data_IF_917358713486
#
_entry.id   IF_917358713486
#
_cell.length_a   1.000
_cell.length_b   1.000
_cell.length_c   1.000
_cell.angle_alpha   90.00
_cell.angle_beta   90.00
_cell.angle_gamma   90.00
#
_symmetry.space_group_name_H-M   'P 1'
#
loop_
_entity.id
_entity.type
_entity.pdbx_description
1 polymer ?
#
# COMPACT_ATOMS: atom_id res chain seq x y z
N UNK A 1 -70.71 -37.99 -8.18
CA UNK A 1 -70.42 -37.96 -9.44
C UNK A 1 -69.42 -36.18 -9.66
N UNK A 2 -68.23 -37.03 -9.42
CA UNK A 2 -67.23 -35.51 -10.02
C UNK A 2 -67.75 -34.11 -9.27
N UNK A 3 -66.54 -33.34 -8.28
CA UNK A 3 -64.78 -33.38 -8.38
C UNK A 3 -65.29 -31.68 -8.85
N UNK A 4 -64.64 -30.62 -8.70
CA UNK A 4 -63.39 -29.80 -8.77
C UNK A 4 -63.61 -28.66 -7.82
N UNK A 5 -62.25 -28.24 -7.69
CA UNK A 5 -61.11 -27.29 -6.86
C UNK A 5 -61.00 -26.62 -8.16
N UNK A 6 -61.08 -24.87 -7.72
CA UNK A 6 -59.25 -24.35 -7.68
C UNK A 6 -59.24 -23.28 -7.02
N UNK A 7 -57.77 -23.54 -6.49
CA UNK A 7 -57.11 -22.34 -5.86
C UNK A 7 -57.59 -20.37 -6.37
N UNK A 8 -56.98 -19.73 -5.26
CA UNK A 8 -56.26 -18.67 -4.74
C UNK A 8 -56.35 -17.96 -3.73
N UNK A 9 -55.49 -17.82 -2.73
CA UNK A 9 -54.30 -17.05 -2.34
C UNK A 9 -54.67 -15.40 -1.91
N UNK A 10 -54.46 -14.89 -1.01
CA UNK A 10 -53.11 -14.25 -0.74
C UNK A 10 -52.69 -13.88 0.88
N UNK A 11 -51.36 -14.31 1.22
CA UNK A 11 -50.98 -13.92 2.76
C UNK A 11 -51.04 -12.48 3.55
N UNK A 12 -50.08 -13.02 4.97
CA UNK A 12 -49.99 -12.13 5.85
C UNK A 12 -48.66 -11.53 5.56
N UNK A 13 -47.62 -10.59 5.67
CA UNK A 13 -46.11 -10.38 5.91
C UNK A 13 -46.15 -8.78 5.80
N UNK A 14 -45.75 -8.40 7.58
CA UNK A 14 -45.33 -7.38 8.00
C UNK A 14 -44.04 -7.99 8.73
N UNK A 15 -42.96 -8.18 7.89
CA UNK A 15 -41.40 -8.46 8.58
C UNK A 15 -40.41 -7.71 7.10
N UNK A 16 -40.07 -6.62 7.34
CA UNK A 16 -38.93 -6.00 6.75
C UNK A 16 -37.79 -5.14 7.39
N UNK A 17 -38.06 -4.33 8.81
CA UNK A 17 -37.98 -3.27 9.13
C UNK A 17 -36.94 -3.72 9.87
N UNK A 18 -36.65 -4.56 10.76
CA UNK A 18 -35.46 -4.77 11.67
C UNK A 18 -33.96 -5.75 11.01
N UNK A 19 -34.10 -5.52 9.86
CA UNK A 19 -32.79 -6.57 9.32
C UNK A 19 -31.46 -6.24 9.50
N UNK A 20 -31.36 -4.40 9.29
CA UNK A 20 -30.55 -3.70 9.11
C UNK A 20 -28.92 -3.74 10.02
N UNK A 21 -29.89 -3.08 11.27
CA UNK A 21 -29.14 -2.86 12.52
C UNK A 21 -28.32 -3.56 13.12
N UNK A 22 -28.48 -5.34 12.78
CA UNK A 22 -27.75 -6.78 13.60
C UNK A 22 -26.50 -6.47 12.50
N UNK A 23 -26.77 -6.12 10.78
CA UNK A 23 -25.48 -6.70 10.19
C UNK A 23 -24.34 -5.24 10.92
N UNK A 24 -24.58 -4.44 11.38
CA UNK A 24 -23.24 -3.57 11.64
C UNK A 24 -22.55 -3.82 12.59
N UNK A 25 -23.39 -4.40 13.77
CA UNK A 25 -22.89 -5.36 15.22
C UNK A 25 -21.92 -6.54 14.78
N UNK A 26 -22.52 -7.64 13.69
CA UNK A 26 -21.68 -8.78 13.18
C UNK A 26 -20.24 -8.36 12.47
N UNK A 27 -20.46 -6.79 11.21
CA UNK A 27 -19.40 -6.87 10.56
C UNK A 27 -18.10 -6.33 11.44
N UNK A 28 -18.24 -6.06 13.15
CA UNK A 28 -16.99 -5.45 13.24
C UNK A 28 -16.83 -6.06 14.80
N UNK A 29 -17.51 -7.49 15.10
CA UNK A 29 -17.19 -8.48 15.72
C UNK A 29 -15.82 -8.90 16.26
N UNK A 30 -15.40 -9.15 15.20
CA UNK A 30 -13.30 -9.72 15.29
C UNK A 30 -12.56 -8.85 15.78
N UNK A 31 -13.18 -7.44 16.50
CA UNK A 31 -12.68 -6.57 17.38
C UNK A 31 -12.41 -6.67 18.10
N UNK A 32 -13.87 -7.12 19.09
CA UNK A 32 -14.44 -7.53 20.56
C UNK A 32 -13.98 -9.05 20.96
N UNK A 33 -13.30 -9.86 20.19
CA UNK A 33 -13.12 -11.18 20.62
C UNK A 33 -11.71 -10.70 21.35
N UNK A 34 -11.88 -10.33 22.92
CA UNK A 34 -11.86 -11.27 24.07
C UNK A 34 -12.60 -11.75 24.91
N UNK A 35 -13.26 -13.63 24.38
CA UNK A 35 -14.02 -14.09 24.70
C UNK A 35 -12.96 -14.95 25.55
N UNK A 36 -12.56 -14.62 26.59
CA UNK A 36 -12.16 -15.76 27.77
C UNK A 36 -13.45 -16.59 27.95
N UNK A 37 -13.22 -18.03 27.74
CA UNK A 37 -14.00 -18.96 27.86
C UNK A 37 -14.64 -18.83 29.50
N UNK A 38 -15.96 -18.34 29.36
CA UNK A 38 -16.69 -18.31 30.78
C UNK A 38 -17.67 -19.58 30.76
N UNK A 39 -18.04 -20.62 31.81
CA UNK A 39 -18.76 -21.51 31.29
C UNK A 39 -20.14 -20.90 31.20
N UNK A 40 -20.94 -22.09 30.61
CA UNK A 40 -22.16 -22.38 30.05
C UNK A 40 -22.98 -22.26 31.60
N UNK A 41 -24.00 -21.15 31.60
CA UNK A 41 -24.78 -21.38 32.48
C UNK A 41 -26.05 -20.55 31.78
N UNK A 42 -27.17 -21.20 31.75
CA UNK A 42 -28.46 -21.20 31.22
C UNK A 42 -29.27 -20.49 31.89
N UNK A 43 -29.34 -19.24 31.68
CA UNK A 43 -30.63 -18.05 32.73
C UNK A 43 -31.27 -17.07 31.38
N UNK A 44 -32.28 -17.12 30.92
CA UNK A 44 -32.91 -16.16 30.35
C UNK A 44 -33.27 -15.25 31.24
N UNK A 45 -32.76 -13.65 30.87
CA UNK A 45 -33.25 -12.53 31.81
C UNK A 45 -34.57 -12.20 30.22
N UNK A 46 -35.84 -12.65 30.84
CA UNK A 46 -36.99 -11.85 30.36
C UNK A 46 -37.24 -10.25 30.42
N UNK A 47 -36.73 -9.45 29.85
CA UNK A 47 -36.78 -7.95 29.68
C UNK A 47 -38.00 -7.27 28.76
N UNK A 48 -39.02 -7.14 29.67
CA UNK A 48 -40.25 -6.22 28.84
C UNK A 48 -39.37 -4.90 28.20
N UNK A 49 -40.25 -5.14 26.90
CA UNK A 49 -39.68 -4.45 25.71
C UNK A 49 -41.14 -3.18 25.65
N UNK A 50 -41.09 -2.23 26.96
CA UNK A 50 -41.93 -1.57 26.57
C UNK A 50 -41.52 0.19 27.18
N UNK A 51 -40.77 0.78 26.23
CA UNK A 51 -40.04 1.93 26.51
C UNK A 51 -39.80 3.13 25.24
N UNK A 52 -40.53 2.88 23.98
CA UNK A 52 -40.37 3.53 23.11
C UNK A 52 -40.13 5.27 23.44
N UNK A 53 -38.93 5.67 23.44
CA UNK A 53 -38.85 7.37 23.40
C UNK A 53 -37.47 7.06 22.23
N UNK A 54 -37.60 8.02 21.53
CA UNK A 54 -36.68 8.71 20.27
C UNK A 54 -35.57 8.91 21.01
N UNK A 55 -34.28 8.61 20.87
CA UNK A 55 -33.07 8.73 20.60
C UNK A 55 -32.02 7.86 20.40
N UNK A 56 -32.50 7.27 18.72
CA UNK A 56 -31.24 6.34 18.19
C UNK A 56 -30.16 7.46 18.01
N UNK A 57 -29.30 7.22 19.58
CA UNK A 57 -27.90 7.55 19.60
C UNK A 57 -27.04 6.23 19.23
N UNK A 58 -26.70 6.48 18.26
CA UNK A 58 -25.93 5.66 17.48
C UNK A 58 -24.87 5.56 18.55
N UNK A 59 -24.49 4.23 19.17
CA UNK A 59 -23.36 3.42 19.76
C UNK A 59 -22.04 3.20 19.04
N UNK A 60 -21.78 4.62 19.22
CA UNK A 60 -19.99 4.34 18.93
C UNK A 60 -19.19 3.53 19.51
N UNK A 61 -19.39 2.53 19.14
CA UNK A 61 -18.57 1.17 19.61
C UNK A 61 -16.89 1.25 19.61
N UNK A 62 -16.17 1.15 20.69
CA UNK A 62 -14.53 1.50 20.56
C UNK A 62 -14.18 1.03 19.65
N UNK A 63 -14.58 -0.34 18.69
CA UNK A 63 -14.04 -0.60 17.57
C UNK A 63 -13.99 0.52 16.14
N UNK A 64 -15.34 1.05 16.35
CA UNK A 64 -15.86 2.25 15.15
C UNK A 64 -14.82 3.27 15.19
N UNK A 65 -14.50 3.78 16.67
CA UNK A 65 -13.87 4.69 17.21
C UNK A 65 -12.53 4.91 16.39
N UNK A 66 -11.90 3.55 17.17
CA UNK A 66 -10.69 3.54 16.72
C UNK A 66 -10.42 3.00 15.24
N UNK A 67 -11.27 2.31 14.72
CA UNK A 67 -11.48 2.74 12.95
C UNK A 67 -11.05 4.12 12.75
N UNK A 68 -12.38 4.83 12.96
CA UNK A 68 -12.20 6.41 12.67
C UNK A 68 -11.15 7.26 12.74
N UNK A 69 -10.21 7.05 13.85
CA UNK A 69 -9.31 7.42 13.80
C UNK A 69 -7.87 7.47 12.96
N UNK A 70 -8.09 6.07 11.97
CA UNK A 70 -7.62 5.79 11.38
C UNK A 70 -7.22 6.70 10.08
N UNK A 71 -8.33 7.05 9.31
CA UNK A 71 -8.53 7.71 8.43
C UNK A 71 -8.14 9.27 8.71
N UNK A 72 -8.64 9.45 9.93
CA UNK A 72 -8.71 11.00 10.81
C UNK A 72 -7.05 11.40 10.62
N UNK A 73 -6.25 10.46 10.76
CA UNK A 73 -4.62 10.54 10.75
C UNK A 73 -4.10 10.58 9.88
N UNK A 74 -4.66 9.56 8.65
CA UNK A 74 -4.08 9.84 7.25
C UNK A 74 -4.54 11.15 7.25
N UNK A 75 -5.55 11.57 7.01
CA UNK A 75 -6.27 13.39 6.80
C UNK A 75 -5.31 14.78 7.38
N UNK A 76 -4.92 14.23 8.60
CA UNK A 76 -3.78 15.48 9.09
C UNK A 76 -2.74 15.59 8.41
N UNK A 77 -1.86 13.95 8.48
CA UNK A 77 -0.81 13.93 7.92
C UNK A 77 -0.67 14.28 6.01
N UNK A 78 -1.48 14.04 5.37
CA UNK A 78 -1.81 14.33 4.39
C UNK A 78 -2.00 16.00 4.30
N UNK A 79 -3.09 16.90 4.95
CA UNK A 79 -3.27 18.38 5.03
C UNK A 79 -1.49 18.58 5.80
N UNK A 80 -1.00 18.59 6.38
CA UNK A 80 -0.12 18.93 7.38
C UNK A 80 1.29 18.96 6.10
N UNK A 81 1.60 17.49 5.09
CA UNK A 81 2.34 17.46 4.03
C UNK A 81 2.01 18.47 3.30
N UNK A 82 0.82 18.75 2.48
CA UNK A 82 0.34 20.06 1.64
C UNK A 82 0.90 21.22 2.02
N UNK A 83 0.61 21.35 3.28
CA UNK A 83 0.22 22.89 4.42
C UNK A 83 2.34 22.98 4.03
N UNK A 84 3.13 22.10 4.41
CA UNK A 84 4.83 21.97 4.34
C UNK A 84 5.27 21.88 2.80
N UNK A 85 4.66 21.55 2.34
CA UNK A 85 4.92 21.76 0.72
C UNK A 85 4.98 23.26 0.34
N UNK A 86 3.73 23.76 0.12
CA UNK A 86 3.44 25.42 0.22
C UNK A 86 3.95 26.27 0.78
N UNK A 87 4.58 26.17 1.75
CA UNK A 87 5.09 27.11 2.73
C UNK A 87 6.77 26.37 2.11
N UNK A 88 7.05 25.45 1.93
CA UNK A 88 8.36 25.57 1.48
C UNK A 88 8.37 26.22 -0.12
N UNK A 89 7.38 25.64 -0.60
CA UNK A 89 7.42 26.52 -2.39
C UNK A 89 7.54 28.30 -2.17
N UNK A 90 6.48 28.45 -1.10
CA UNK A 90 6.41 30.38 -1.48
C UNK A 90 7.70 30.78 -0.49
N UNK A 91 8.56 29.93 0.70
CA UNK A 91 9.79 30.31 1.10
C UNK A 91 10.92 30.49 -0.05
N UNK A 92 10.92 29.43 -1.10
CA UNK A 92 11.95 28.95 -2.18
C UNK A 92 11.91 30.28 -3.18
N UNK A 93 10.04 30.62 -3.20
CA UNK A 93 10.17 31.82 -4.29
C UNK A 93 10.05 33.22 -4.03
N UNK A 94 10.38 33.17 -2.62
CA UNK A 94 10.52 34.88 -2.17
C UNK A 94 12.11 34.98 -1.90
N UNK A 95 12.87 34.34 -2.22
CA UNK A 95 14.37 34.19 -2.27
C UNK A 95 14.86 35.29 -4.28
N UNK A 96 15.34 35.90 -4.30
CA UNK A 96 15.53 37.08 -5.42
C UNK A 96 15.65 35.97 -6.01
N UNK A 97 15.80 35.88 -7.74
CA UNK A 97 17.04 35.34 -8.63
C UNK A 97 17.62 35.81 -8.74
N UNK A 98 19.24 34.83 -8.33
CA UNK A 98 20.09 34.89 -9.07
C UNK A 98 20.75 35.05 -10.12
N UNK A 99 19.63 34.19 -11.00
CA UNK A 99 20.43 34.31 -12.21
C UNK A 99 18.84 33.85 -13.36
N UNK A 100 18.80 34.70 -14.49
CA UNK A 100 17.78 35.25 -15.19
C UNK A 100 18.01 33.76 -16.73
N UNK A 101 18.06 32.49 -15.50
CA UNK A 101 17.96 31.60 -16.76
C UNK A 101 17.05 30.33 -17.28
N UNK A 102 16.49 30.73 -18.36
CA UNK A 102 15.20 30.13 -18.48
C UNK A 102 14.83 28.35 -18.67
N UNK A 103 14.82 27.49 -17.70
CA UNK A 103 15.00 25.86 -18.27
C UNK A 103 14.04 25.36 -19.39
N UNK A 104 14.62 24.72 -19.43
CA UNK A 104 14.40 23.63 -21.23
C UNK A 104 13.20 23.18 -20.67
N UNK A 105 11.93 23.14 -20.82
CA UNK A 105 10.85 21.98 -20.90
C UNK A 105 10.97 20.79 -21.28
N UNK A 106 11.59 20.06 -22.42
CA UNK A 106 11.94 19.27 -22.81
C UNK A 106 12.44 18.20 -22.06
N UNK A 107 14.02 19.31 -21.75
CA UNK A 107 14.79 18.79 -20.53
C UNK A 107 15.43 19.51 -19.62
N UNK A 108 14.23 19.78 -18.71
CA UNK A 108 14.85 19.91 -17.28
C UNK A 108 16.03 19.37 -16.41
N UNK A 109 15.88 18.67 -16.71
CA UNK A 109 17.56 18.17 -16.11
C UNK A 109 18.70 18.30 -17.03
N UNK A 110 19.22 19.45 -17.78
CA UNK A 110 20.21 19.85 -18.50
C UNK A 110 21.07 20.04 -17.63
N UNK A 111 22.38 19.85 -18.27
CA UNK A 111 23.51 19.52 -16.84
C UNK A 111 24.03 20.29 -15.73
N UNK A 112 23.18 19.54 -14.42
CA UNK A 112 22.82 20.36 -13.38
C UNK A 112 24.33 20.30 -12.53
N UNK A 113 25.40 20.99 -12.74
CA UNK A 113 26.37 21.43 -11.97
C UNK A 113 26.26 20.97 -10.00
N UNK A 114 26.74 20.12 -9.49
CA UNK A 114 26.51 19.86 -7.94
C UNK A 114 27.07 21.20 -7.46
N UNK A 115 26.44 22.34 -7.83
CA UNK A 115 26.52 23.64 -6.82
C UNK A 115 25.18 23.89 -6.40
N UNK A 116 24.79 25.16 -5.46
CA UNK A 116 23.69 25.87 -4.82
C UNK A 116 22.58 25.74 -5.68
N UNK A 117 22.65 25.84 -7.11
CA UNK A 117 21.58 25.94 -8.17
C UNK A 117 20.76 24.85 -8.39
N UNK A 118 21.97 23.89 -8.42
CA UNK A 118 21.46 22.20 -8.60
C UNK A 118 20.12 21.80 -7.35
N UNK A 119 21.00 22.70 -5.55
CA UNK A 119 20.34 22.48 -4.61
C UNK A 119 19.01 22.78 -4.74
N UNK A 120 18.53 23.82 -5.48
CA UNK A 120 17.56 25.11 -5.79
C UNK A 120 16.28 24.31 -6.51
N UNK A 121 16.46 23.90 -7.45
CA UNK A 121 15.54 22.71 -8.64
C UNK A 121 15.45 21.71 -7.81
N UNK A 122 16.47 20.80 -7.22
CA UNK A 122 15.76 19.57 -6.11
C UNK A 122 15.33 20.46 -5.42
N UNK A 123 14.94 21.57 -4.30
CA UNK A 123 14.01 21.64 -3.43
C UNK A 123 12.73 21.83 -3.76
N UNK A 124 12.46 22.54 -5.30
CA UNK A 124 11.32 22.89 -6.04
C UNK A 124 10.61 21.49 -6.55
N UNK A 125 11.45 20.15 -6.92
CA UNK A 125 10.85 19.10 -7.40
C UNK A 125 10.71 18.35 -6.20
N UNK A 126 11.60 18.33 -5.19
CA UNK A 126 11.00 17.44 -3.86
C UNK A 126 9.62 17.97 -3.44
N UNK A 127 9.30 19.45 -3.29
CA UNK A 127 8.26 19.74 -2.70
C UNK A 127 7.40 19.73 -3.14
N UNK A 128 7.16 20.02 -5.01
CA UNK A 128 6.24 19.44 -5.87
C UNK A 128 5.79 17.87 -5.74
N UNK A 129 6.37 17.05 -5.36
CA UNK A 129 6.30 15.74 -5.78
C UNK A 129 5.11 15.29 -4.42
N UNK A 130 5.64 16.12 -3.45
CA UNK A 130 4.58 15.52 -2.41
C UNK A 130 2.92 15.90 -2.74
N UNK A 131 2.56 16.85 -3.60
CA UNK A 131 1.57 17.78 -3.44
C UNK A 131 0.38 16.91 -3.99
N UNK A 132 0.60 16.32 -5.52
CA UNK A 132 -0.22 15.08 -5.94
C UNK A 132 -0.56 13.76 -4.80
N UNK A 133 0.14 13.07 -4.81
CA UNK A 133 -0.14 11.81 -3.68
C UNK A 133 -0.57 12.30 -1.99
N UNK A 134 -0.33 13.54 -1.46
CA UNK A 134 -1.42 13.87 -0.70
C UNK A 134 -2.38 14.82 -0.93
N UNK A 135 -3.03 15.05 -1.88
CA UNK A 135 -3.88 15.18 -2.70
C UNK A 135 -4.99 13.67 -2.71
N UNK A 136 -4.70 12.87 -3.58
CA UNK A 136 -4.87 11.48 -3.58
C UNK A 136 -5.50 11.12 -1.40
N UNK A 137 -4.23 10.87 -1.24
CA UNK A 137 -4.37 10.81 0.21
C UNK A 137 -5.35 11.58 1.10
N UNK A 138 -5.67 12.55 0.76
CA UNK A 138 -7.13 13.73 1.38
C UNK A 138 -8.71 13.19 0.85
N UNK A 139 -8.50 12.77 -0.68
CA UNK A 139 -9.67 12.45 -1.24
C UNK A 139 -9.72 11.07 -0.58
N UNK A 140 -8.56 10.24 -0.05
CA UNK A 140 -9.06 8.94 -0.03
C UNK A 140 -8.95 9.00 1.46
N UNK A 141 -8.61 9.42 2.33
CA UNK A 141 -9.15 9.58 3.83
C UNK A 141 -10.66 10.16 3.97
N UNK A 142 -10.83 11.37 3.05
CA UNK A 142 -12.53 11.60 3.10
C UNK A 142 -13.48 10.46 3.05
N UNK A 143 -13.12 9.22 1.75
CA UNK A 143 -13.96 8.66 1.30
C UNK A 143 -13.49 7.34 3.07
N UNK A 144 -12.35 7.87 3.41
CA UNK A 144 -12.23 6.98 4.78
C UNK A 144 -13.68 6.89 5.76
N UNK A 145 -13.65 7.51 5.91
CA UNK A 145 -15.33 7.36 7.14
C UNK A 145 -16.45 6.46 6.34
N UNK A 146 -16.27 5.81 5.42
CA UNK A 146 -17.46 5.16 4.60
C UNK A 146 -18.31 4.49 6.18
N UNK A 147 -17.58 3.86 7.44
CA UNK A 147 -18.58 3.07 8.31
C UNK A 147 -19.41 4.17 8.85
N UNK A 148 -19.46 5.48 8.86
CA UNK A 148 -20.32 6.58 9.19
C UNK A 148 -21.68 6.77 8.19
N UNK A 149 -21.22 5.95 6.83
CA UNK A 149 -22.34 6.76 5.81
C UNK A 149 -23.31 4.81 5.76
N UNK A 150 -24.05 5.45 5.75
CA UNK A 150 -25.41 4.11 5.75
C UNK A 150 -25.78 4.21 4.04
N UNK A 151 -25.66 4.92 3.51
CA UNK A 151 -25.72 5.04 1.95
C UNK A 151 -24.98 5.39 1.25
N UNK A 152 -24.54 3.48 -0.10
CA UNK A 152 -23.46 3.60 -0.81
C UNK A 152 -22.11 3.41 -0.28
N UNK A 153 -22.12 2.68 0.95
CA UNK A 153 -20.86 2.21 1.80
C UNK A 153 -20.22 1.55 1.00
N UNK A 154 -19.72 0.43 0.09
CA UNK A 154 -19.56 -0.10 -1.12
C UNK A 154 -19.04 1.07 -1.68
N UNK A 155 -19.46 1.77 -2.57
CA UNK A 155 -18.74 2.95 -3.15
C UNK A 155 -17.58 3.57 -2.46
N UNK A 156 -17.76 4.45 -1.44
CA UNK A 156 -16.92 5.23 -0.77
C UNK A 156 -15.93 4.45 -0.26
N UNK A 157 -15.58 2.51 0.18
CA UNK A 157 -14.85 1.64 0.09
C UNK A 157 -13.84 1.71 -1.29
N UNK A 158 -14.47 1.40 -2.53
CA UNK A 158 -14.06 1.66 -3.74
C UNK A 158 -12.97 2.53 -3.78
N UNK A 159 -13.51 3.54 -3.58
CA UNK A 159 -13.27 5.24 -3.51
C UNK A 159 -11.69 5.07 -2.94
N UNK A 160 -12.29 4.93 -1.39
CA UNK A 160 -10.57 4.65 -0.80
C UNK A 160 -9.79 4.07 -1.01
N UNK A 161 -10.25 2.52 -1.92
CA UNK A 161 -9.20 1.75 -2.00
C UNK A 161 -8.07 2.11 -2.99
N UNK A 162 -9.36 2.96 -3.97
CA UNK A 162 -8.36 3.31 -5.36
C UNK A 162 -7.68 4.19 -5.17
N UNK A 163 -7.82 5.32 -4.39
CA UNK A 163 -7.09 6.53 -4.12
C UNK A 163 -5.81 6.01 -3.08
N UNK A 164 -6.38 5.50 -1.92
CA UNK A 164 -5.17 4.93 -1.44
C UNK A 164 -3.86 4.30 -1.89
N UNK A 165 -4.58 3.59 -2.77
CA UNK A 165 -3.42 2.75 -3.85
C UNK A 165 -2.82 3.59 -4.80
N UNK A 166 -3.69 4.64 -5.49
CA UNK A 166 -2.52 6.07 -6.31
C UNK A 166 -2.00 6.76 -5.25
N UNK A 167 -2.18 7.04 -4.26
CA UNK A 167 -1.25 7.58 -3.30
C UNK A 167 -0.27 6.53 -3.11
N UNK A 168 -0.27 5.50 -2.50
CA UNK A 168 0.83 4.69 -2.07
C UNK A 168 1.90 4.95 -3.37
N UNK A 169 1.34 4.70 -4.75
CA UNK A 169 2.32 4.03 -5.99
C UNK A 169 3.30 5.73 -5.73
N UNK A 170 2.00 6.98 -5.91
CA UNK A 170 3.08 8.52 -6.12
C UNK A 170 3.63 8.32 -4.63
N UNK A 171 3.57 8.04 -3.81
CA UNK A 171 4.50 8.50 -2.30
C UNK A 171 5.98 7.65 -2.79
N UNK A 172 6.03 6.50 -3.44
CA UNK A 172 7.19 5.78 -3.57
C UNK A 172 8.39 6.62 -4.21
N UNK A 173 7.48 7.42 -5.24
CA UNK A 173 8.38 8.25 -5.71
C UNK A 173 8.89 9.78 -5.13
N UNK A 174 7.55 10.01 -4.71
CA UNK A 174 8.58 11.57 -3.97
C UNK A 174 9.39 11.08 -2.38
N UNK A 175 8.72 10.11 -1.61
CA UNK A 175 10.25 9.50 -0.58
C UNK A 175 10.98 9.42 -1.11
N UNK A 176 11.89 9.00 -2.52
CA UNK A 176 12.67 9.24 -3.31
C UNK A 176 13.39 10.14 -3.31
N UNK A 177 12.27 11.45 -4.07
CA UNK A 177 13.03 12.87 -4.46
C UNK A 177 13.29 13.45 -2.97
N UNK A 178 12.65 13.52 -2.37
CA UNK A 178 12.89 14.43 -0.90
C UNK A 178 13.97 13.41 -0.05
N UNK A 179 14.76 12.39 0.15
CA UNK A 179 15.96 11.44 0.68
C UNK A 179 16.74 12.27 -0.44
N UNK A 180 16.79 11.83 -1.51
CA UNK A 180 17.56 12.48 -2.55
C UNK A 180 18.20 14.42 -2.11
N UNK A 181 17.15 14.71 -1.65
CA UNK A 181 17.10 16.16 -1.74
C UNK A 181 17.97 16.48 -0.16
N UNK A 182 17.89 15.67 0.96
CA UNK A 182 17.95 15.48 2.27
C UNK A 182 19.74 15.27 2.36
N UNK A 183 20.40 14.19 1.68
CA UNK A 183 20.85 13.58 1.02
C UNK A 183 22.15 14.79 0.72
N UNK A 184 21.60 15.21 -0.55
CA UNK A 184 22.74 16.48 -1.15
C UNK A 184 23.03 17.22 -0.33
N UNK A 185 22.00 18.28 0.16
CA UNK A 185 21.68 18.88 0.91
C UNK A 185 22.63 18.82 2.27
N UNK A 186 22.60 17.47 3.30
CA UNK A 186 23.26 17.74 4.41
C UNK A 186 24.62 16.87 3.86
N UNK A 187 24.61 16.28 3.47
CA UNK A 187 25.83 15.44 3.11
C UNK A 187 27.00 15.65 2.25
N UNK A 188 26.75 15.99 0.66
CA UNK A 188 27.27 16.42 0.13
C UNK A 188 27.56 18.14 0.17
N UNK A 189 27.06 18.93 0.23
CA UNK A 189 27.23 20.31 0.30
C UNK A 189 27.92 20.45 1.38
N UNK A 190 27.27 20.38 2.56
CA UNK A 190 27.59 20.93 3.79
C UNK A 190 28.29 19.88 4.61
N UNK A 191 28.15 18.31 4.04
CA UNK A 191 28.98 17.57 4.90
C UNK A 191 29.26 17.21 6.62
N UNK A 192 27.92 17.95 6.84
CA UNK A 192 27.38 17.45 7.94
C UNK A 192 26.59 16.17 8.43
N UNK A 193 27.10 15.28 7.79
CA UNK A 193 26.49 13.88 8.57
C UNK A 193 26.49 13.90 9.55
N UNK A 194 27.33 13.85 10.75
CA UNK A 194 27.49 13.55 12.09
C UNK A 194 26.39 14.68 12.78
N UNK A 195 25.70 15.61 12.06
CA UNK A 195 24.71 16.97 13.07
C UNK A 195 23.85 15.88 12.98
N UNK A 196 23.56 16.56 14.68
CA UNK A 196 21.80 15.60 15.01
C UNK A 196 20.44 16.33 14.02
N UNK A 197 21.07 17.64 13.56
CA UNK A 197 20.14 17.74 12.17
C UNK A 197 19.48 17.11 11.21
N UNK A 198 20.95 16.65 10.96
CA UNK A 198 20.63 15.41 9.80
C UNK A 198 19.75 14.20 10.28
N UNK A 199 19.85 13.46 11.56
CA UNK A 199 19.62 12.70 12.22
C UNK A 199 18.12 12.96 12.39
N UNK A 200 17.37 13.42 13.61
CA UNK A 200 16.60 14.98 12.79
C UNK A 200 15.44 14.47 11.76
N UNK A 201 16.18 14.98 10.57
CA UNK A 201 15.52 14.62 9.24
C UNK A 201 15.12 13.71 8.90
N UNK A 202 16.19 12.72 9.02
CA UNK A 202 16.50 11.35 8.39
C UNK A 202 14.77 10.13 9.38
N UNK A 203 14.92 10.90 10.94
CA UNK A 203 13.81 10.24 11.40
C UNK A 203 12.37 10.94 11.10
N UNK A 204 12.12 12.00 11.27
CA UNK A 204 11.23 12.81 10.17
C UNK A 204 10.59 11.90 8.65
N UNK A 205 11.43 11.82 8.04
CA UNK A 205 11.15 10.76 7.16
C UNK A 205 11.17 9.84 7.29
N UNK A 206 11.54 8.82 7.88
CA UNK A 206 10.93 7.78 8.24
C UNK A 206 9.97 7.58 8.98
N UNK A 207 9.29 8.91 9.47
CA UNK A 207 8.05 8.78 10.26
C UNK A 207 6.78 9.48 9.49
N UNK A 208 6.82 9.97 8.34
CA UNK A 208 6.54 10.51 6.86
C UNK A 208 5.90 9.56 6.22
N UNK A 209 7.21 8.93 5.72
CA UNK A 209 7.25 7.59 5.18
C UNK A 209 6.24 6.70 5.66
N UNK A 210 6.00 6.19 6.53
CA UNK A 210 5.47 5.64 7.39
C UNK A 210 3.87 5.81 7.60
N UNK A 211 3.57 6.98 7.54
CA UNK A 211 2.04 7.66 7.86
C UNK A 211 1.67 7.74 6.28
N UNK A 212 2.48 8.08 5.19
CA UNK A 212 2.33 7.95 3.75
C UNK A 212 2.11 6.95 3.30
N UNK A 213 3.05 5.90 3.18
CA UNK A 213 2.60 4.81 2.43
C UNK A 213 2.26 2.99 3.00
N UNK A 214 2.31 3.13 4.50
CA UNK A 214 2.36 2.14 5.69
C UNK A 214 0.79 2.45 6.00
N UNK A 215 0.30 3.20 6.35
CA UNK A 215 -0.99 3.74 7.07
C UNK A 215 -1.82 3.42 5.82
N UNK A 216 -1.92 4.34 4.59
CA UNK A 216 -2.91 4.01 3.33
C UNK A 216 -2.73 1.96 3.23
N UNK A 217 -1.75 1.99 3.32
CA UNK A 217 -1.75 0.28 3.36
C UNK A 217 -2.49 -0.42 4.14
N UNK A 218 -2.27 -0.34 5.27
CA UNK A 218 -3.13 -0.68 6.21
C UNK A 218 -4.97 -0.50 6.33
N UNK A 219 -5.31 0.71 5.65
CA UNK A 219 -6.30 1.05 5.86
C UNK A 219 -6.91 0.42 4.51
N UNK A 220 -6.44 0.56 3.63
CA UNK A 220 -6.60 -0.47 2.32
C UNK A 220 -6.84 -1.89 2.76
N UNK A 221 -6.27 -2.41 3.34
CA UNK A 221 -6.40 -3.83 3.76
C UNK A 221 -7.55 -3.99 4.74
N UNK A 222 -7.83 -3.41 5.58
CA UNK A 222 -9.37 -3.19 6.37
C UNK A 222 -10.05 -3.24 5.35
N UNK A 223 -10.10 -1.82 4.56
CA UNK A 223 -11.78 -1.60 3.20
C UNK A 223 -11.54 -3.10 2.80
N UNK A 224 -10.46 -3.59 2.18
CA UNK A 224 -10.79 -4.07 1.66
C UNK A 224 -11.38 -5.66 2.06
N UNK A 225 -11.21 -6.38 3.19
CA UNK A 225 -11.31 -7.11 3.75
C UNK A 225 -12.99 -7.55 4.44
N UNK A 226 -13.17 -6.10 4.46
CA UNK A 226 -14.82 -5.93 4.68
C UNK A 226 -15.82 -5.85 3.60
N UNK A 227 -15.29 -6.37 2.46
CA UNK A 227 -16.03 -6.50 1.05
C UNK A 227 -16.33 -7.63 0.93
N UNK A 228 -16.28 -8.73 1.99
CA UNK A 228 -16.94 -10.11 1.67
C UNK A 228 -16.53 -10.57 3.28
N UNK A 229 -18.15 -11.09 2.70
CA UNK A 229 -18.41 -11.53 4.40
C UNK A 229 -17.21 -12.80 4.93
N UNK A 230 -17.06 -12.86 6.43
CA UNK A 230 -16.28 -13.51 6.40
C UNK A 230 -16.34 -15.33 6.16
N UNK A 231 -15.15 -15.87 5.55
CA UNK A 231 -15.56 -17.21 5.13
C UNK A 231 -14.07 -17.79 5.27
N UNK A 232 -14.26 -18.73 6.28
CA UNK A 232 -12.68 -19.47 6.57
C UNK A 232 -12.28 -20.86 5.07
N UNK A 233 -11.79 -20.73 4.94
CA UNK A 233 -11.40 -21.80 3.30
C UNK A 233 -10.80 -22.94 4.27
N UNK A 234 -11.06 -24.07 3.78
CA UNK A 234 -10.68 -25.29 4.55
C UNK A 234 -9.69 -25.83 3.93
N UNK A 235 -9.16 -25.28 3.12
CA UNK A 235 -7.54 -26.25 2.29
C UNK A 235 -6.95 -25.70 2.07
N UNK A 236 -5.61 -25.76 3.03
CA UNK A 236 -4.37 -25.22 3.07
C UNK A 236 -4.00 -26.03 1.30
N UNK A 237 -3.36 -25.10 0.81
CA UNK A 237 -2.73 -25.63 -0.15
C UNK A 237 -1.08 -25.42 -0.13
N UNK A 238 -0.37 -26.77 0.25
CA UNK A 238 1.08 -26.80 0.16
C UNK A 238 2.06 -25.80 -1.28
N UNK A 239 1.78 -25.89 -2.12
CA UNK A 239 2.05 -25.11 -3.21
C UNK A 239 2.24 -23.80 -3.39
N UNK A 240 0.24 -23.06 -2.66
CA UNK A 240 0.54 -21.86 -2.40
C UNK A 240 1.29 -21.27 -1.67
N UNK A 241 1.23 -22.17 -0.23
CA UNK A 241 2.09 -21.60 0.74
C UNK A 241 3.88 -21.90 0.32
N UNK A 242 4.76 -22.42 -0.18
CA UNK A 242 5.98 -22.55 -0.71
C UNK A 242 5.97 -21.61 -1.89
N UNK A 243 5.12 -21.09 -3.14
CA UNK A 243 4.88 -20.20 -3.87
C UNK A 243 5.67 -18.69 -3.34
N UNK A 244 4.26 -19.06 -1.58
CA UNK A 244 4.30 -17.37 -1.15
C UNK A 244 5.71 -17.07 -0.15
N UNK A 245 6.35 -18.53 0.32
CA UNK A 245 7.26 -18.36 0.70
C UNK A 245 8.87 -18.09 -0.02
N UNK A 246 8.56 -18.36 -1.38
CA UNK A 246 9.72 -18.15 -2.51
C UNK A 246 9.45 -16.65 -2.80
N UNK A 247 8.18 -15.97 -3.19
CA UNK A 247 8.46 -14.57 -3.20
C UNK A 247 8.85 -14.05 -2.04
N UNK A 248 8.73 -14.53 -0.95
CA UNK A 248 9.22 -13.59 0.32
C UNK A 248 10.84 -13.65 0.08
N UNK A 249 11.49 -14.74 0.21
CA UNK A 249 13.27 -14.73 0.36
C UNK A 249 13.43 -14.07 -1.18
N UNK A 250 13.01 -14.14 -2.16
CA UNK A 250 13.29 -13.30 -3.60
C UNK A 250 12.97 -11.46 -3.01
N UNK A 251 12.17 -11.27 -2.43
CA UNK A 251 11.89 -9.68 -2.38
C UNK A 251 12.93 -9.67 -0.90
N UNK A 252 13.77 -10.07 0.04
CA UNK A 252 14.39 -10.26 0.66
C UNK A 252 15.69 -9.99 0.09
N UNK A 253 16.05 -10.83 -0.66
CA UNK A 253 17.52 -10.89 -1.59
C UNK A 253 17.39 -9.90 -2.73
N UNK A 254 16.33 -9.23 -3.22
CA UNK A 254 15.99 -7.93 -3.83
C UNK A 254 16.19 -6.39 -3.24
N UNK A 255 15.54 -6.39 -1.73
CA UNK A 255 15.32 -5.57 -0.92
C UNK A 255 17.48 -5.41 -0.14
N UNK A 256 18.25 -6.62 0.15
CA UNK A 256 19.20 -6.50 0.45
C UNK A 256 20.48 -5.76 -0.67
N UNK A 257 20.11 -6.37 -1.90
CA UNK A 257 20.50 -5.78 -2.79
C UNK A 257 20.88 -4.28 -3.00
N UNK A 258 19.54 -4.00 -3.44
CA UNK A 258 19.11 -2.80 -3.76
C UNK A 258 19.69 -1.77 -2.30
N UNK A 259 19.24 -2.31 -1.34
CA UNK A 259 20.02 -1.35 -0.36
C UNK A 259 21.77 -1.29 -0.39
N UNK A 260 22.16 -2.99 -0.65
CA UNK A 260 23.88 -2.22 -0.63
C UNK A 260 24.09 -1.36 -2.27
N UNK A 261 23.47 -1.90 -3.08
CA UNK A 261 23.92 -0.83 -4.56
C UNK A 261 23.42 0.89 -4.34
N UNK A 262 22.69 1.22 -3.05
CA UNK A 262 22.04 2.56 -3.02
C UNK A 262 23.07 3.28 -1.99
N UNK A 263 23.45 2.33 -0.97
CA UNK A 263 24.93 2.82 0.14
C UNK A 263 25.74 2.98 -0.41
N UNK A 264 26.15 2.07 -1.99
CA UNK A 264 27.29 2.19 -2.03
C UNK A 264 27.18 3.78 -3.09
N UNK A 265 25.97 4.55 -3.82
CA UNK A 265 25.80 5.28 -4.73
C UNK A 265 26.10 6.62 -4.27
N UNK A 266 25.43 5.88 -2.89
CA UNK A 266 25.03 7.55 -2.32
C UNK A 266 26.42 8.11 -0.90
N UNK A 267 27.03 6.94 -0.62
CA UNK A 267 28.50 7.48 0.35
C UNK A 267 29.87 7.46 -0.45
N UNK A 268 29.95 7.38 -1.74
CA UNK A 268 31.52 7.29 -2.20
C UNK A 268 31.49 8.56 -3.24
N UNK A 269 30.48 9.75 -3.22
CA UNK A 269 30.75 10.45 -4.39
C UNK A 269 31.79 11.32 -4.27
N UNK A 270 32.83 11.47 -3.60
CA UNK A 270 34.01 11.69 -4.18
C UNK A 270 35.31 11.14 -4.70
N UNK A 271 34.72 9.75 -5.15
CA UNK A 271 35.65 9.04 -5.87
C UNK A 271 34.99 9.28 -7.52
N UNK A 272 33.82 9.81 -7.21
CA UNK A 272 32.97 10.38 -8.91
C UNK A 272 33.77 11.28 -9.45
N UNK A 273 34.54 12.44 -8.73
CA UNK A 273 34.18 13.94 -9.57
C UNK A 273 35.68 13.34 -10.44
N UNK A 274 36.65 12.17 -10.10
CA UNK A 274 37.92 12.14 -10.57
C UNK A 274 37.77 11.86 -12.06
N UNK A 275 36.74 10.91 -12.42
CA UNK A 275 36.45 10.33 -14.02
C UNK A 275 35.86 11.31 -14.90
N UNK A 276 36.58 11.83 -15.69
CA UNK A 276 36.29 12.49 -16.95
C UNK A 276 35.51 12.20 -17.86
N UNK A 277 35.12 10.73 -18.01
CA UNK A 277 34.55 10.06 -19.04
C UNK A 277 32.80 9.89 -18.88
N UNK A 278 32.13 10.24 -18.06
CA UNK A 278 31.02 10.32 -17.44
C UNK A 278 30.16 11.80 -17.96
N UNK A 279 29.25 12.06 -18.66
CA UNK A 279 28.78 13.39 -18.82
C UNK A 279 27.56 13.85 -18.08
N UNK A 280 27.30 12.58 -17.32
CA UNK A 280 26.30 13.59 -16.01
C UNK A 280 26.59 12.55 -14.85
N UNK A 281 27.81 13.08 -13.85
CA UNK A 281 27.54 12.01 -12.62
C UNK A 281 26.54 12.13 -11.90
N UNK A 282 26.03 13.07 -11.91
CA UNK A 282 24.59 13.14 -11.23
C UNK A 282 23.51 12.46 -11.67
N UNK A 283 23.58 11.12 -12.78
CA UNK A 283 22.54 9.67 -13.26
C UNK A 283 22.99 9.00 -12.09
N UNK A 284 24.10 8.65 -11.90
CA UNK A 284 24.12 7.60 -10.86
C UNK A 284 24.26 7.80 -9.70
N UNK A 285 24.07 9.09 -9.36
CA UNK A 285 23.64 9.58 -7.86
C UNK A 285 22.55 9.01 -6.92
N UNK A 286 22.15 8.08 -5.86
CA UNK A 286 21.14 7.68 -5.69
C UNK A 286 20.38 6.26 -6.45
N UNK A 287 21.36 5.88 -7.37
CA UNK A 287 21.39 4.72 -8.02
C UNK A 287 21.12 3.61 -7.34
N UNK A 288 19.80 3.09 -7.81
CA UNK A 288 19.45 1.51 -7.06
C UNK A 288 18.71 2.15 -5.60
N UNK A 289 18.47 3.90 -5.35
CA UNK A 289 17.15 4.39 -4.22
C UNK A 289 15.89 3.79 -4.43
N UNK A 290 15.31 3.93 -6.20
CA UNK A 290 14.04 4.00 -6.17
C UNK A 290 13.57 2.40 -5.86
N UNK A 291 14.47 1.25 -6.56
CA UNK A 291 15.10 0.20 -6.21
C UNK A 291 14.24 -0.43 -4.91
N UNK A 292 15.21 0.04 -4.13
CA UNK A 292 15.29 0.16 -2.33
C UNK A 292 13.81 0.28 -1.82
N UNK A 293 13.49 1.70 -1.93
CA UNK A 293 12.10 1.65 -1.41
C UNK A 293 11.00 0.97 -2.07
N UNK A 294 10.97 0.57 -3.29
CA UNK A 294 9.99 -0.66 -4.24
C UNK A 294 10.39 -1.65 -3.88
N UNK A 295 11.04 -2.30 -3.10
CA UNK A 295 11.97 -3.59 -2.86
C UNK A 295 11.37 -3.61 -1.33
N UNK A 296 11.64 -3.01 -0.56
CA UNK A 296 11.00 -2.34 0.56
C UNK A 296 9.47 -2.76 1.34
N UNK A 297 9.03 -2.16 0.31
CA UNK A 297 7.64 -2.22 0.35
C UNK A 297 7.08 -3.96 -0.49
N UNK A 298 7.42 -4.08 -1.25
CA UNK A 298 6.98 -5.41 -1.86
C UNK A 298 7.64 -6.61 -0.73
N UNK A 299 8.50 -6.37 -0.37
CA UNK A 299 8.69 -7.32 1.13
C UNK A 299 7.97 -7.20 1.84
N UNK A 300 7.53 -6.12 2.34
CA UNK A 300 6.37 -6.13 3.39
C UNK A 300 5.12 -6.50 2.92
N UNK A 301 5.11 -6.26 1.92
CA UNK A 301 3.56 -7.07 1.19
C UNK A 301 3.34 -8.45 1.08
N UNK A 302 4.19 -8.95 0.18
CA UNK A 302 4.95 -10.68 0.70
C UNK A 302 4.95 -11.21 1.94
N UNK A 303 5.71 -10.54 2.64
CA UNK A 303 5.25 -11.03 4.40
C UNK A 303 3.87 -11.37 4.89
N UNK A 304 2.49 -9.79 4.58
CA UNK A 304 1.78 -10.35 4.53
C UNK A 304 1.05 -10.72 3.68
N UNK A 305 1.19 -11.17 2.51
CA UNK A 305 0.69 -12.09 1.81
C UNK A 305 1.14 -13.61 2.17
N UNK A 306 1.61 -13.75 2.96
CA UNK A 306 2.42 -15.25 3.68
C UNK A 306 1.49 -15.30 4.59
N UNK A 307 1.43 -14.33 5.34
CA UNK A 307 0.14 -14.33 6.15
C UNK A 307 -1.02 -14.63 6.18
N UNK A 308 -1.69 -13.72 5.10
CA UNK A 308 -3.13 -14.29 4.21
C UNK A 308 -2.78 -15.83 4.08
N UNK A 309 -1.75 -16.86 3.58
CA UNK A 309 -2.40 -17.43 3.11
C UNK A 309 -2.07 -18.88 3.93
N UNK A 310 -1.66 -18.16 5.19
CA UNK A 310 -1.65 -19.27 6.98
C UNK A 310 -3.08 -19.38 7.33
N UNK A 311 -3.23 -17.87 7.48
CA UNK A 311 -4.67 -17.46 7.97
C UNK A 311 -6.02 -18.10 7.32
N UNK A 312 -5.93 -18.21 5.94
CA UNK A 312 -7.04 -19.15 4.87
C UNK A 312 -8.16 -17.67 5.31
N UNK A 313 -7.68 -16.91 5.81
CA UNK A 313 -9.40 -15.72 5.64
C UNK A 313 -9.64 -15.34 4.26
N UNK A 314 -10.57 -15.62 3.59
CA UNK A 314 -11.04 -14.74 2.48
C UNK A 314 -10.99 -13.21 2.19
N UNK A 315 -11.37 -12.53 3.31
CA UNK A 315 -11.06 -11.04 3.43
C UNK A 315 -9.97 -10.95 3.53
N UNK A 316 -8.98 -11.13 4.28
CA UNK A 316 -7.50 -10.78 4.17
C UNK A 316 -6.49 -11.59 3.08
N UNK A 317 -7.42 -12.62 1.81
CA UNK A 317 -6.81 -13.02 0.94
C UNK A 317 -6.93 -12.21 -0.22
N UNK A 318 -8.26 -11.78 -0.15
CA UNK A 318 -8.96 -10.19 -1.00
C UNK A 318 -7.83 -8.96 -0.79
N UNK A 319 -7.61 -8.65 0.63
CA UNK A 319 -6.72 -7.49 0.86
C UNK A 319 -5.53 -7.58 0.48
N UNK A 320 -4.86 -8.96 0.56
CA UNK A 320 -3.96 -9.42 0.13
C UNK A 320 -3.40 -8.51 -1.51
N UNK A 321 -4.38 -9.43 -2.18
CA UNK A 321 -4.46 -9.74 -3.82
C UNK A 321 -4.82 -8.11 -4.05
N UNK A 322 -5.38 -6.80 -3.31
CA UNK A 322 -5.21 -5.77 -3.67
C UNK A 322 -3.78 -4.83 -3.40
N UNK A 323 -2.93 -5.16 -2.22
CA UNK A 323 -1.76 -4.73 -2.30
C UNK A 323 -0.88 -5.62 -3.55
N UNK A 324 -0.71 -7.11 -3.55
CA UNK A 324 -0.24 -7.11 -4.47
C UNK A 324 -0.07 -6.35 -6.07
N UNK A 325 -1.20 -6.16 -6.27
CA UNK A 325 -1.58 -5.81 -7.75
C UNK A 325 -1.05 -4.18 -7.37
N UNK A 326 -0.62 -3.21 -6.35
CA UNK A 326 -0.06 -2.53 -6.36
C UNK A 326 1.82 -2.49 -6.04
N UNK A 327 1.68 -3.56 -5.63
CA UNK A 327 3.15 -4.16 -5.68
C UNK A 327 3.95 -4.62 -6.94
N UNK A 328 2.92 -5.06 -8.53
CA UNK A 328 3.19 -5.18 -9.41
C UNK A 328 3.50 -4.26 -10.22
N UNK A 329 2.24 -2.90 -10.25
CA UNK A 329 2.33 -1.66 -11.11
C UNK A 329 4.04 -0.87 -9.96
N UNK A 330 3.87 -1.48 -8.79
CA UNK A 330 5.39 -0.27 -8.29
C UNK A 330 6.44 -1.12 -9.27
N UNK A 331 6.99 -2.39 -9.11
CA UNK A 331 7.68 -3.34 -10.12
C UNK A 331 7.56 -2.48 -11.58
N UNK A 332 6.97 -2.44 -12.19
CA UNK A 332 6.46 -2.15 -13.42
C UNK A 332 7.11 -0.77 -13.82
N UNK A 333 6.74 -0.08 -12.72
CA UNK A 333 7.16 1.14 -12.90
C UNK A 333 8.92 1.86 -13.15
N UNK A 334 9.88 0.51 -12.13
CA UNK A 334 11.30 0.37 -12.40
C UNK A 334 11.45 -0.17 -13.53
N UNK A 335 10.51 -0.99 -14.70
CA UNK A 335 11.05 -1.53 -16.08
C UNK A 335 10.28 -0.55 -17.12
N UNK A 336 10.19 0.32 -16.86
CA UNK A 336 9.68 1.37 -18.20
C UNK A 336 10.53 1.38 -19.21
N UNK A 337 10.84 0.64 -20.28
CA UNK A 337 11.67 1.42 -21.67
C UNK A 337 12.86 2.64 -21.28
N UNK A 338 12.21 3.58 -20.52
CA UNK A 338 13.15 4.81 -20.77
C UNK A 338 14.34 4.48 -19.49
N UNK A 339 13.66 4.01 -18.38
CA UNK A 339 14.57 3.21 -17.45
C UNK A 339 15.60 2.43 -17.60
N UNK A 340 14.66 1.12 -18.76
CA UNK A 340 15.53 0.18 -18.86
C UNK A 340 16.69 0.56 -19.49
N UNK A 341 16.70 1.28 -20.12
CA UNK A 341 17.77 1.47 -21.58
C UNK A 341 18.34 2.66 -21.22
N UNK A 342 18.65 3.12 -19.80
CA UNK A 342 19.12 4.15 -19.43
C UNK A 342 20.39 2.88 -18.52
N UNK A 343 19.74 2.43 -17.89
CA UNK A 343 20.17 1.14 -16.95
C UNK A 343 21.10 0.07 -18.06
N UNK A 344 20.52 -0.53 -18.75
CA UNK A 344 21.56 -0.88 -20.03
C UNK A 344 22.83 -0.14 -20.61
N UNK A 345 22.80 1.11 -20.71
CA UNK A 345 23.56 2.23 -21.15
C UNK A 345 24.42 2.30 -20.48
N UNK A 346 24.37 2.51 -19.30
CA UNK A 346 24.66 3.39 -17.51
C UNK A 346 25.71 1.43 -17.14
N UNK A 347 25.05 0.62 -17.52
CA UNK A 347 26.03 -0.50 -17.33
C UNK A 347 26.82 -1.00 -18.16
N UNK A 348 26.99 -0.64 -19.39
CA UNK A 348 27.55 -0.55 -20.78
C UNK A 348 28.71 0.49 -20.15
N UNK A 349 28.71 1.72 -19.76
CA UNK A 349 29.98 2.13 -19.16
C UNK A 349 30.81 1.94 -17.92
N UNK A 350 29.58 1.22 -16.97
CA UNK A 350 30.31 1.06 -15.85
C UNK A 350 31.17 -0.58 -16.25
N UNK A 351 31.22 -1.26 -17.58
CA UNK A 351 32.02 -2.34 -18.19
C UNK A 351 33.41 -2.12 -18.20
N UNK A 352 33.02 -0.74 -18.98
CA UNK A 352 34.51 0.09 -19.56
C UNK A 352 35.64 -0.07 -18.18
N UNK A 353 35.67 0.91 -17.26
CA UNK A 353 35.83 1.18 -16.13
C UNK A 353 36.10 0.56 -15.17
N UNK A 354 36.28 -0.79 -14.94
CA UNK A 354 36.02 -1.35 -13.19
C UNK A 354 36.43 -1.17 -12.20
N UNK A 355 37.45 -0.18 -11.99
CA UNK A 355 38.75 0.76 -11.10
C UNK A 355 38.01 1.94 -10.49
N UNK A 356 37.02 2.59 -11.61
CA UNK A 356 36.67 4.26 -10.95
C UNK A 356 35.41 4.27 -10.22
N UNK A 357 34.52 3.16 -10.22
CA UNK A 357 33.42 3.07 -9.72
C UNK A 357 33.13 2.64 -8.90
N UNK A 358 32.08 2.86 -7.78
CA UNK A 358 31.72 2.09 -6.19
C UNK A 358 31.13 1.00 -6.71
N UNK A 359 30.18 1.18 -7.66
CA UNK A 359 28.61 -0.21 -8.01
C UNK A 359 29.85 -0.47 -9.47
N UNK A 360 29.67 -2.05 -9.21
CA UNK A 360 30.09 -3.16 -10.32
C UNK A 360 28.94 -3.64 -11.17
N UNK A 361 29.44 -3.69 -12.57
CA UNK A 361 28.32 -3.41 -13.98
C UNK A 361 27.87 -4.77 -13.24
N UNK A 362 28.27 -5.71 -12.76
CA UNK A 362 27.71 -7.43 -12.52
C UNK A 362 26.59 -7.01 -11.08
N UNK A 363 26.53 -6.01 -10.37
CA UNK A 363 25.41 -5.67 -9.47
C UNK A 363 24.12 -4.74 -10.14
N UNK A 364 24.34 -4.29 -10.96
CA UNK A 364 23.23 -3.66 -11.39
C UNK A 364 22.49 -4.72 -12.48
N UNK A 365 23.37 -5.45 -13.25
CA UNK A 365 22.53 -6.32 -13.68
C UNK A 365 21.74 -7.86 -12.70
N UNK A 366 22.30 -7.81 -11.63
CA UNK A 366 22.06 -8.79 -10.99
C UNK A 366 20.87 -8.40 -9.85
N UNK A 367 20.74 -6.92 -9.96
CA UNK A 367 19.52 -5.92 -9.17
C UNK A 367 18.40 -6.64 -10.30
N UNK A 368 18.39 -5.99 -11.40
CA UNK A 368 17.40 -6.22 -12.60
C UNK A 368 17.12 -7.44 -12.82
N UNK A 369 17.65 -8.41 -12.89
CA UNK A 369 17.42 -9.48 -12.66
C UNK A 369 16.53 -10.31 -11.84
N UNK A 370 16.70 -9.89 -10.63
CA UNK A 370 16.03 -10.10 -9.36
C UNK A 370 15.02 -9.43 -9.23
N UNK A 371 14.71 -7.98 -9.56
CA UNK A 371 13.75 -7.52 -10.24
C UNK A 371 12.36 -8.01 -10.85
N UNK A 372 12.85 -8.43 -11.75
CA UNK A 372 12.58 -9.44 -13.30
C UNK A 372 11.88 -10.55 -12.47
N UNK A 373 12.65 -11.78 -11.59
CA UNK A 373 12.44 -12.65 -11.28
C UNK A 373 11.12 -12.14 -10.10
N UNK A 374 11.24 -11.17 -9.32
CA UNK A 374 10.34 -11.03 -8.56
C UNK A 374 8.85 -10.26 -9.02
N UNK A 375 8.70 -9.61 -9.96
CA UNK A 375 7.51 -9.25 -11.04
C UNK A 375 6.97 -10.58 -11.26
N UNK A 376 7.45 -11.69 -11.98
CA UNK A 376 7.41 -13.27 -12.43
C UNK A 376 6.76 -13.78 -11.18
N UNK A 377 6.98 -13.90 -10.15
CA UNK A 377 6.87 -14.76 -9.49
C UNK A 377 5.56 -14.35 -8.71
N UNK A 378 5.82 -12.60 -8.26
CA UNK A 378 4.44 -11.85 -7.69
C UNK A 378 2.79 -12.10 -8.88
N UNK A 379 3.25 -12.20 -10.43
CA UNK A 379 2.55 -12.27 -11.16
C UNK A 379 1.91 -13.71 -11.34
N UNK A 380 2.47 -14.88 -11.10
CA UNK A 380 2.13 -16.10 -10.56
C UNK A 380 1.20 -16.15 -9.38
N UNK A 381 1.86 -15.72 -8.62
CA UNK A 381 1.55 -15.69 -7.20
C UNK A 381 -0.29 -15.01 -7.16
N UNK A 382 -0.40 -13.36 -8.02
CA UNK A 382 -1.72 -12.76 -7.68
C UNK A 382 -2.56 -13.59 -8.88
N UNK A 383 -1.73 -14.04 -10.35
CA UNK A 383 -3.17 -14.97 -10.99
C UNK A 383 -3.54 -16.17 -10.11
N UNK A 384 -2.58 -16.87 -9.54
CA UNK A 384 -3.17 -17.88 -8.44
C UNK A 384 -3.87 -17.55 -7.40
N UNK A 385 -4.55 -16.48 -7.33
CA UNK A 385 -5.04 -15.88 -6.10
C UNK A 385 -6.02 -15.17 -6.87
N UNK A 386 -6.51 -14.49 -7.95
CA UNK A 386 -7.70 -14.46 -8.48
C UNK A 386 -8.18 -15.69 -9.02
N UNK A 387 -7.62 -16.67 -9.54
CA UNK A 387 -8.04 -17.99 -10.34
C UNK A 387 -9.05 -18.82 -8.50
N UNK A 388 -8.41 -18.72 -7.73
CA UNK A 388 -9.40 -19.23 -6.33
C UNK A 388 -10.21 -18.40 -6.29
N UNK A 389 -10.14 -17.16 -5.92
CA UNK A 389 -11.46 -15.79 -5.80
C UNK A 389 -12.55 -16.04 -6.35
N UNK A 390 -11.96 -16.19 -7.81
CA UNK A 390 -13.45 -16.62 -8.74
C UNK A 390 -14.06 -17.87 -8.40
N UNK A 391 -13.29 -18.97 -8.39
CA UNK A 391 -13.73 -20.36 -7.66
C UNK A 391 -14.65 -20.39 -6.49
N UNK A 392 -14.63 -19.60 -5.63
CA UNK A 392 -15.10 -19.60 -4.53
C UNK A 392 -16.36 -18.97 -4.69
N UNK A 393 -16.27 -17.50 -5.64
CA UNK A 393 -17.52 -16.82 -5.70
C UNK A 393 -18.51 -17.91 -6.75
N UNK A 394 -18.24 -18.81 -7.26
CA UNK A 394 -19.17 -19.33 -8.44
C UNK A 394 -19.67 -20.48 -7.32
N UNK A 395 -19.41 -21.16 -6.41
CA UNK A 395 -19.30 -22.11 -5.26
C UNK A 395 -20.81 -21.32 -4.43
N UNK A 396 -20.84 -20.30 -4.34
CA UNK A 396 -21.59 -19.42 -3.54
C UNK A 396 -22.87 -19.28 -3.91
N UNK A 397 -22.74 -19.21 -5.67
CA UNK A 397 -24.02 -18.67 -6.11
C UNK A 397 -24.67 -19.64 -6.25
N UNK A 398 -24.09 -21.07 -6.70
CA UNK A 398 -25.12 -22.08 -6.80
C UNK A 398 -26.24 -22.38 -5.56
N UNK A 399 -27.35 -22.14 -6.02
CA UNK A 399 -28.41 -22.82 -4.82
C UNK A 399 -27.91 -24.10 -4.41
N UNK A 400 -27.78 -24.53 -2.54
CA UNK A 400 -27.83 -26.25 -2.65
C UNK A 400 -29.51 -26.46 -2.76
N UNK A 401 -29.62 -27.29 -4.62
CA UNK A 401 -31.09 -28.29 -4.56
C UNK A 401 -30.10 -29.09 -4.48
N UNK A 402 -30.44 -29.52 -2.60
CA UNK A 402 -30.43 -30.60 -1.89
C UNK A 402 -30.53 -31.08 -0.63
N UNK A 403 -31.41 -30.42 -0.20
CA UNK A 403 -31.76 -31.15 1.35
C UNK A 403 -32.19 -32.56 0.95
N UNK A 404 -31.09 -33.43 1.24
CA UNK A 404 -31.32 -34.56 0.65
C UNK A 404 -31.41 -35.12 3.00
N UNK A 405 -32.26 -35.47 3.25
CA UNK A 405 -32.49 -35.67 4.54
C UNK A 405 -32.16 -37.65 4.95
N UNK A 406 -30.76 -36.91 5.35
CA UNK A 406 -29.88 -38.35 5.69
C UNK A 406 -30.72 -38.55 7.40
N UNK A 407 -31.51 -39.66 7.28
CA UNK A 407 -31.84 -40.21 7.96
C UNK A 407 -30.86 -41.26 9.22
N UNK A 408 -31.05 -40.25 10.66
CA UNK A 408 -30.38 -41.20 11.71
C UNK A 408 -30.60 -42.50 12.03
N UNK A 409 -29.67 -43.12 11.52
CA UNK A 409 -29.36 -44.84 12.02
C UNK A 409 -28.82 -44.88 13.72
N UNK A 410 -29.42 -45.04 14.34
CA UNK A 410 -29.20 -45.68 15.42
C UNK A 410 -28.73 -46.89 15.66
N UNK A 411 -27.60 -47.44 15.64
CA UNK A 411 -27.83 -48.84 16.24
C UNK A 411 -26.67 -48.93 17.50
N UNK A 412 -27.67 -49.10 18.53
CA UNK A 412 -27.16 -49.51 20.03
C UNK A 412 -27.54 -51.10 19.68
#
# INVERSE_FOLDING_TARGET
MHRQLPLRYTLPDDVSVKKNESKIYDEFRFLDETEVPSPASSAHPIINTNESSVNCKRRFTPSLIAYCLLPLIQLTISIGLILLAVFRLQQIFQIPLSTNSLIDFDKPEGQISLGEESSKTLKIRSAISVLIPAAFQCVAAIAGFWPLIERYRSYYQFIHIIFCGLAVLQWLSSVQAVSIEINQTFIQIHEWYQMSSYLIYIILLCAASFGAIILPSITICIAASQLSPYSRQSKSNVVRMSLALGVVLISVTTCCFSAYTTSRSMTNVTQWRISPALANQLLLYSFALKEAIVSSYVLLSSVFFFIATVQQNHGIYLASSVIQMICILALCQLLIPSRLTAVLINSRVLSIDKTAYPVAQVNVILLYAFIMALLFLLSIQFLSTIILLRRHSTTANTPSSSVAYSQQRTNF
#
